data_IF_967835127262
#
_entry.id   IF_967835127262
#
_cell.length_a   1.000
_cell.length_b   1.000
_cell.length_c   1.000
_cell.angle_alpha   90.00
_cell.angle_beta   90.00
_cell.angle_gamma   90.00
#
_symmetry.space_group_name_H-M   'P 1'
#
loop_
_entity.id
_entity.type
_entity.pdbx_description
1 polymer ?
#
# COMPACT_ATOMS: atom_id res chain seq x y z
N UNK A 1 -16.12 -2.43 -26.35
CA UNK A 1 -14.97 -3.18 -25.83
C UNK A 1 -13.51 -2.42 -26.43
N UNK A 2 -13.73 -1.11 -26.87
CA UNK A 2 -12.05 -0.66 -26.86
C UNK A 2 -11.92 0.76 -26.33
N UNK A 3 -11.15 0.81 -25.48
CA UNK A 3 -11.27 2.13 -24.72
C UNK A 3 -11.45 1.67 -23.46
N UNK A 4 -11.73 0.80 -22.77
CA UNK A 4 -11.66 0.14 -21.67
C UNK A 4 -10.80 0.39 -21.11
N UNK A 5 -10.72 1.22 -19.39
CA UNK A 5 -9.59 0.96 -18.70
C UNK A 5 -10.34 0.11 -17.53
N UNK A 6 -9.03 -0.15 -16.72
CA UNK A 6 -9.47 -1.18 -15.82
C UNK A 6 -7.80 -1.16 -14.84
N UNK A 7 -7.86 -1.67 -13.34
CA UNK A 7 -6.92 -1.94 -12.22
C UNK A 7 -6.76 -3.23 -12.59
N UNK A 8 -5.06 -3.76 -12.77
CA UNK A 8 -4.67 -5.01 -12.58
C UNK A 8 -5.31 -5.59 -11.76
N UNK A 9 -5.87 -7.24 -11.53
CA UNK A 9 -6.24 -8.04 -10.49
C UNK A 9 -5.29 -8.38 -9.96
N UNK A 10 -3.73 -8.55 -10.57
CA UNK A 10 -2.42 -8.84 -9.89
C UNK A 10 -1.85 -7.72 -9.49
N UNK A 11 -2.10 -6.51 -9.64
CA UNK A 11 -0.96 -5.59 -9.18
C UNK A 11 -2.30 -4.51 -9.06
N UNK A 12 -2.67 -3.68 -8.34
CA UNK A 12 -3.42 -2.57 -7.59
C UNK A 12 -2.94 -1.35 -8.11
N UNK A 13 -1.81 -1.04 -8.47
CA UNK A 13 -0.77 -0.15 -8.67
C UNK A 13 -0.72 -0.23 -10.74
N UNK A 14 -1.00 -1.06 -11.66
CA UNK A 14 -1.40 -0.78 -12.62
C UNK A 14 -2.27 -0.41 -12.99
N UNK A 15 -2.57 0.00 -14.17
CA UNK A 15 -3.84 1.32 -14.56
C UNK A 15 -3.39 0.37 -15.87
N UNK A 16 -4.65 -0.26 -16.45
CA UNK A 16 -4.50 -0.96 -18.13
C UNK A 16 -5.52 -0.67 -18.70
N UNK A 17 -5.50 -0.15 -20.16
CA UNK A 17 -6.14 0.13 -21.08
C UNK A 17 -6.15 -0.82 -22.26
N UNK A 18 -7.39 -1.60 -22.29
CA UNK A 18 -7.61 -2.44 -23.52
C UNK A 18 -8.70 -1.25 -24.71
N UNK A 19 -7.35 -1.50 -25.96
CA UNK A 19 -7.73 -0.76 -27.20
C UNK A 19 -7.22 -1.53 -28.05
N UNK A 20 -7.95 -2.08 -29.19
CA UNK A 20 -8.36 -2.60 -30.48
C UNK A 20 -7.36 -4.48 -30.21
N UNK A 21 -7.92 -5.06 -28.84
CA UNK A 21 -7.27 -6.29 -28.54
C UNK A 21 -6.18 -6.19 -28.24
N UNK A 22 -4.94 -5.19 -27.46
CA UNK A 22 -3.95 -4.75 -26.84
C UNK A 22 -4.30 -4.34 -25.82
N UNK A 23 -3.67 -4.51 -24.79
CA UNK A 23 -3.71 -3.92 -23.16
C UNK A 23 -2.43 -3.62 -23.02
N UNK A 24 -2.41 -2.10 -22.90
CA UNK A 24 -1.01 -1.39 -22.44
C UNK A 24 -1.52 -1.17 -21.28
N UNK A 25 -0.65 -1.30 -19.82
CA UNK A 25 -0.28 -0.73 -18.42
C UNK A 25 0.13 0.09 -18.35
N UNK A 26 -0.17 1.40 -17.41
CA UNK A 26 0.87 2.67 -16.99
C UNK A 26 1.02 1.75 -15.06
N UNK A 27 2.24 2.56 -14.39
CA UNK A 27 2.26 2.08 -13.24
C UNK A 27 1.79 3.35 -12.11
N UNK A 28 0.75 3.24 -11.34
CA UNK A 28 0.10 4.47 -10.65
C UNK A 28 1.15 4.88 -9.46
N UNK A 29 2.20 3.72 -9.13
CA UNK A 29 3.17 4.20 -8.17
C UNK A 29 4.14 5.41 -8.13
N UNK A 30 4.67 5.82 -9.47
CA UNK A 30 4.82 7.11 -9.52
C UNK A 30 4.11 8.54 -9.76
N UNK A 31 2.22 7.94 -9.19
CA UNK A 31 1.52 9.71 -9.14
C UNK A 31 1.37 9.09 -8.03
N UNK A 32 1.72 8.59 -6.89
CA UNK A 32 1.00 8.48 -5.64
C UNK A 32 1.50 9.78 -4.77
N UNK A 33 0.51 10.24 -4.01
CA UNK A 33 0.67 11.47 -3.01
C UNK A 33 2.51 11.04 -1.81
N UNK A 34 3.31 11.62 -1.42
CA UNK A 34 4.11 11.56 -0.41
C UNK A 34 3.27 11.72 1.01
N UNK A 35 3.28 10.34 1.36
CA UNK A 35 2.80 10.82 3.15
C UNK A 35 3.65 11.33 3.63
N UNK A 36 3.09 11.83 4.54
CA UNK A 36 3.77 13.07 5.37
C UNK A 36 3.37 12.25 7.50
N UNK A 37 3.92 10.87 7.39
CA UNK A 37 3.49 10.33 8.57
C UNK A 37 5.03 9.06 8.19
N UNK A 38 5.60 8.67 9.39
CA UNK A 38 6.57 7.83 9.61
C UNK A 38 7.23 6.19 9.05
N UNK A 39 5.85 5.76 8.97
CA UNK A 39 5.78 4.23 8.95
C UNK A 39 4.57 4.16 8.14
N UNK A 40 4.34 4.68 6.46
CA UNK A 40 3.08 4.76 5.93
C UNK A 40 3.17 3.30 5.54
N UNK A 41 1.95 2.89 4.97
CA UNK A 41 1.25 1.59 5.12
C UNK A 41 0.91 1.22 3.93
N UNK A 42 0.92 0.21 2.65
CA UNK A 42 0.32 0.02 1.85
C UNK A 42 -0.80 -0.82 2.03
N UNK A 43 -2.25 -0.77 1.95
CA UNK A 43 -3.11 -1.48 2.32
C UNK A 43 -3.75 -2.37 1.21
N UNK A 44 -3.74 -3.60 1.43
CA UNK A 44 -4.22 -4.90 0.28
C UNK A 44 -5.41 -4.36 -0.36
N UNK A 45 -4.84 -4.21 -1.80
CA UNK A 45 -5.72 -3.96 -2.79
C UNK A 45 -5.69 -2.26 -3.20
N UNK A 46 -5.08 -1.40 -2.28
CA UNK A 46 -4.48 -0.31 -2.96
C UNK A 46 -2.77 -0.05 -3.24
N UNK A 47 -3.25 0.65 -3.98
CA UNK A 47 -1.75 1.17 -4.95
C UNK A 47 -0.94 1.72 -4.00
N UNK A 48 -1.30 2.86 -3.54
CA UNK A 48 -0.70 3.89 -2.39
C UNK A 48 -0.63 4.12 -1.08
N UNK A 49 0.78 3.69 -0.60
CA UNK A 49 0.39 3.56 0.61
C UNK A 49 0.05 5.04 1.28
N UNK A 50 -0.67 4.91 2.71
CA UNK A 50 -1.77 5.97 3.69
C UNK A 50 -0.93 5.77 4.60
N UNK A 51 -1.24 6.78 5.74
CA UNK A 51 -0.97 7.13 6.80
C UNK A 51 -1.92 6.62 7.56
N UNK A 52 -2.80 5.70 7.21
CA UNK A 52 -3.81 5.23 8.19
C UNK A 52 -3.61 3.79 8.87
N UNK A 53 -2.53 3.18 8.75
CA UNK A 53 -1.76 1.92 9.44
C UNK A 53 -0.26 2.00 9.16
N UNK A 54 0.14 1.42 9.99
CA UNK A 54 2.00 1.64 9.92
C UNK A 54 2.43 0.14 9.31
N UNK A 55 3.60 0.53 8.74
CA UNK A 55 4.25 -0.39 8.18
C UNK A 55 5.61 -0.53 8.87
N UNK A 56 6.01 -1.79 9.80
CA UNK A 56 6.98 -1.73 10.49
C UNK A 56 7.18 -3.41 10.29
N UNK A 57 8.90 -3.35 9.68
CA UNK A 57 9.59 -4.69 9.47
C UNK A 57 8.69 -5.60 8.47
N UNK A 58 8.48 -4.94 7.64
CA UNK A 58 6.72 -5.10 6.38
C UNK A 58 6.07 -5.75 6.38
N UNK A 59 5.41 -5.93 7.98
CA UNK A 59 4.10 -5.98 8.71
C UNK A 59 3.10 -4.94 8.84
N UNK A 60 2.21 -4.66 8.73
CA UNK A 60 0.54 -3.95 8.52
C UNK A 60 0.44 -4.16 9.48
N UNK A 61 0.46 -2.91 10.47
CA UNK A 61 -0.49 -3.06 11.88
C UNK A 61 -1.40 -1.53 11.85
N UNK A 62 -2.81 -2.02 12.00
CA UNK A 62 -3.84 -1.24 12.15
C UNK A 62 -3.41 -0.24 13.21
N UNK A 63 -4.06 1.54 12.97
CA UNK A 63 -3.61 2.41 14.21
C UNK A 63 -4.06 1.72 15.62
N UNK A 64 -3.49 2.41 16.54
CA UNK A 64 -3.65 1.83 17.62
C UNK A 64 -3.27 0.52 18.14
N UNK A 65 -2.84 -0.52 16.79
CA UNK A 65 -2.53 -1.90 17.62
C UNK A 65 -1.32 -1.66 18.16
N UNK A 66 -1.37 -2.20 19.55
CA UNK A 66 0.10 -2.54 19.89
C UNK A 66 0.92 -3.76 19.62
N UNK A 67 2.06 -3.93 19.66
CA UNK A 67 2.63 -5.13 19.33
C UNK A 67 4.29 -5.41 19.95
N UNK A 68 4.58 -5.89 19.67
CA UNK A 68 6.40 -6.38 20.13
C UNK A 68 6.86 -6.86 18.97
N UNK A 69 8.17 -5.75 18.08
CA UNK A 69 8.92 -6.11 17.30
C UNK A 69 9.52 -7.32 17.42
N UNK A 70 9.36 -8.35 15.99
CA UNK A 70 10.36 -9.67 16.14
C UNK A 70 12.06 -9.19 16.24
N UNK A 71 12.34 -9.63 17.46
CA UNK A 71 13.62 -9.80 17.75
C UNK A 71 13.68 -8.25 18.86
N UNK A 72 13.11 -7.80 19.27
CA UNK A 72 12.36 -6.96 20.25
C UNK A 72 12.43 -7.87 21.69
N UNK A 73 13.14 -7.90 23.07
CA UNK A 73 13.00 -7.81 24.06
C UNK A 73 11.49 -8.03 24.71
N UNK A 74 11.14 -8.88 25.35
CA UNK A 74 9.64 -8.98 26.18
C UNK A 74 9.07 -7.77 26.65
N UNK A 75 10.12 -6.78 27.01
CA UNK A 75 10.29 -4.95 27.56
C UNK A 75 9.75 -4.27 26.46
N UNK A 76 9.83 -4.38 25.16
CA UNK A 76 9.28 -3.42 24.35
C UNK A 76 8.01 -3.43 23.13
N UNK A 77 7.83 -2.75 23.21
CA UNK A 77 6.36 -3.16 23.14
C UNK A 77 5.82 -1.26 22.30
N UNK A 78 5.72 -1.93 20.77
CA UNK A 78 5.41 -0.40 19.89
C UNK A 78 4.03 -0.09 19.94
N UNK A 79 3.27 1.06 19.15
CA UNK A 79 1.91 1.14 19.04
C UNK A 79 1.84 1.96 18.12
N UNK A 80 0.96 1.16 16.77
CA UNK A 80 0.64 2.42 15.49
C UNK A 80 -0.15 3.88 15.81
N UNK A 81 0.70 4.72 15.85
CA UNK A 81 -0.17 6.23 15.55
C UNK A 81 -0.24 7.19 14.23
N UNK A 82 -1.05 6.72 13.71
CA UNK A 82 -1.25 7.00 12.48
C UNK A 82 -0.12 6.92 11.10
N UNK A 83 0.38 6.07 10.90
CA UNK A 83 1.29 5.86 10.24
C UNK A 83 3.06 6.13 10.87
#
# INVERSE_FOLDING_TARGET
LNGQTFLSRSDPCLHCRCFNGEVSCERLDTSCPTPHCSHPAKHQGECCPTCRECEFDRRVYADGKVFVPAGSGPCQRCRCKAG
#
